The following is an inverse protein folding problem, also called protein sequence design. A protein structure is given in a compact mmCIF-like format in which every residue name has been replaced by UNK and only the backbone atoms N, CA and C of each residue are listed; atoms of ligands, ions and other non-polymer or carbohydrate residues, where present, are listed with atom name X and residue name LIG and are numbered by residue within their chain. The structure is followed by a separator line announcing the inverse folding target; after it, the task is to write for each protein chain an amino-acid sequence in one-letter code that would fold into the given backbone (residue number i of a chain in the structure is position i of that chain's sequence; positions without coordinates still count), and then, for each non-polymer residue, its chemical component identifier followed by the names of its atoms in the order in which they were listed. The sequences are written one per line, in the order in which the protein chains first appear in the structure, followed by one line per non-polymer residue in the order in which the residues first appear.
data_IF_503379962153
#
_entry.id   IF_503379962153
#
_cell.length_a   1.000
_cell.length_b   1.000
_cell.length_c   1.000
_cell.angle_alpha   90.00
_cell.angle_beta   90.00
_cell.angle_gamma   90.00
#
_symmetry.space_group_name_H-M   'P 1'
#
loop_
_entity.id
_entity.type
_entity.pdbx_description
1 polymer ?
#
# COMPACT_ATOMS: atom_id res chain seq x y z
N UNK A 1 -1.18 13.24 9.22
CA UNK A 1 -2.48 13.72 9.00
C UNK A 1 -3.26 13.67 10.37
N UNK A 2 -3.98 14.93 10.41
CA UNK A 2 -5.25 14.98 11.39
C UNK A 2 -6.17 14.45 10.93
N UNK A 3 -7.39 14.05 11.51
CA UNK A 3 -9.02 13.61 11.30
C UNK A 3 -9.61 14.75 10.93
N UNK A 4 -9.40 16.14 11.73
CA UNK A 4 -10.74 17.20 10.95
C UNK A 4 -9.99 17.98 9.95
N UNK A 5 -8.17 18.42 9.98
CA UNK A 5 -7.63 19.32 9.28
C UNK A 5 -7.75 18.39 7.78
N UNK A 6 -7.15 17.27 8.11
CA UNK A 6 -7.02 16.58 6.78
C UNK A 6 -5.68 16.94 6.02
N UNK A 7 -5.04 16.21 4.79
CA UNK A 7 -4.43 16.71 3.89
C UNK A 7 -4.95 16.69 2.50
N UNK A 8 -4.00 17.67 1.96
CA UNK A 8 -4.78 18.45 0.57
C UNK A 8 -3.43 17.57 -0.11
N UNK A 9 -4.03 16.46 -1.34
CA UNK A 9 -3.11 16.35 -2.51
C UNK A 9 -3.68 16.88 -3.79
N UNK A 10 -2.47 17.84 -4.12
CA UNK A 10 -2.21 18.45 -5.04
C UNK A 10 -2.86 17.95 -6.07
N UNK A 11 -3.52 18.87 -7.06
CA UNK A 11 -3.28 17.72 -8.79
C UNK A 11 -2.15 17.63 -9.63
N UNK A 12 -1.53 15.86 -9.53
CA UNK A 12 -0.62 15.56 -10.43
C UNK A 12 0.42 15.52 -9.18
N UNK A 13 -0.19 15.64 -7.97
CA UNK A 13 1.25 15.22 -6.77
C UNK A 13 1.10 13.35 -6.52
N UNK A 14 2.13 13.27 -6.19
CA UNK A 14 2.52 11.76 -5.31
C UNK A 14 2.71 12.12 -3.94
N UNK A 15 2.13 11.36 -3.39
CA UNK A 15 2.19 11.61 -1.96
C UNK A 15 2.03 9.95 -0.86
N UNK A 16 3.23 9.58 -0.49
CA UNK A 16 3.41 8.47 0.17
C UNK A 16 2.58 8.26 1.73
N UNK A 17 1.77 7.46 1.96
CA UNK A 17 0.79 7.14 3.32
C UNK A 17 0.88 5.52 3.77
N UNK A 18 0.32 5.03 4.62
CA UNK A 18 0.17 4.23 5.11
C UNK A 18 -1.18 3.90 5.33
N UNK A 19 -1.49 2.77 5.85
CA UNK A 19 -3.23 2.28 6.22
C UNK A 19 -2.52 2.29 7.19
N UNK A 20 -3.87 1.75 8.24
CA UNK A 20 -3.90 1.92 9.49
C UNK A 20 -3.74 0.66 10.28
N UNK A 21 -4.13 -0.09 9.50
CA UNK A 21 -4.23 -1.36 9.92
C UNK A 21 -2.76 -2.60 9.31
N UNK A 22 -2.32 -2.96 10.39
CA UNK A 22 -1.29 -4.13 10.18
C UNK A 22 -1.55 -5.47 9.91
N UNK A 23 -0.91 -5.75 8.25
CA UNK A 23 -1.51 -6.40 7.36
C UNK A 23 -0.67 -7.74 6.90
N UNK A 24 -1.11 -9.45 7.23
CA UNK A 24 -0.03 -9.81 6.82
C UNK A 24 -0.98 -11.28 6.35
N UNK A 25 -0.29 -11.99 5.46
CA UNK A 25 -1.31 -13.41 5.18
C UNK A 25 -0.01 -14.49 5.26
N UNK A 26 -0.39 -15.91 5.60
CA UNK A 26 -0.09 -17.23 5.62
C UNK A 26 0.77 -17.33 4.47
N UNK A 27 1.52 -18.76 4.64
CA UNK A 27 1.95 -19.48 3.48
C UNK A 27 1.48 -19.57 2.04
N UNK A 28 -0.16 -19.57 2.52
CA UNK A 28 -1.07 -19.58 1.50
C UNK A 28 -2.01 -18.92 0.52
N UNK A 29 -1.49 -17.45 1.10
CA UNK A 29 -2.18 -16.78 1.00
C UNK A 29 -1.16 -15.63 -0.09
N UNK A 30 -1.93 -14.97 -0.72
CA UNK A 30 -1.71 -13.05 -1.11
C UNK A 30 -2.72 -12.40 -1.16
N UNK A 31 -2.28 -10.87 -0.32
CA UNK A 31 -3.34 -10.07 -0.03
C UNK A 31 -2.88 -9.06 -1.70
N UNK A 32 -4.27 -8.20 -1.82
CA UNK A 32 -4.11 -7.43 -2.72
C UNK A 32 -5.16 -6.21 -2.33
N UNK A 33 -3.70 -5.22 -2.41
CA UNK A 33 -4.70 -4.25 -1.77
C UNK A 33 -5.37 -3.44 -2.88
N UNK A 34 -6.03 -2.76 -2.57
CA UNK A 34 -7.76 -2.41 -4.09
C UNK A 34 -8.22 -0.85 -3.39
N UNK A 35 -8.08 -0.42 -4.54
CA UNK A 35 -8.90 0.88 -4.70
C UNK A 35 -10.27 0.82 -4.00
N UNK A 36 -11.00 2.02 -3.76
CA UNK A 36 -12.19 2.16 -3.58
C UNK A 36 -12.91 3.28 -4.83
N UNK A 37 -14.28 2.26 -5.70
CA UNK A 37 -14.70 2.91 -6.23
C UNK A 37 -15.20 4.20 -5.98
N UNK A 38 -15.59 4.54 -5.36
CA UNK A 38 -15.73 6.30 -4.74
C UNK A 38 -14.78 7.33 -5.25
N UNK A 39 -13.27 6.37 -4.19
CA UNK A 39 -11.81 7.22 -4.64
C UNK A 39 -11.75 7.46 -6.33
N UNK A 40 -11.47 6.55 -6.34
CA UNK A 40 -11.49 6.00 -8.71
C UNK A 40 -12.24 7.75 -9.15
N UNK A 41 -13.53 7.28 -8.48
CA UNK A 41 -14.27 8.26 -9.16
C UNK A 41 -13.54 10.01 -9.18
N UNK A 42 -13.07 9.89 -8.26
CA UNK A 42 -12.40 11.67 -7.88
C UNK A 42 -11.09 11.74 -8.45
N UNK A 43 -10.46 10.91 -9.48
CA UNK A 43 -9.23 10.76 -9.88
C UNK A 43 -8.15 10.46 -8.79
N UNK A 44 -8.30 9.87 -8.00
CA UNK A 44 -7.48 9.68 -6.50
C UNK A 44 -7.36 7.95 -6.71
N UNK A 45 -6.07 7.74 -7.36
CA UNK A 45 -4.94 6.25 -7.10
C UNK A 45 -4.35 6.29 -5.85
N UNK A 46 -4.73 5.19 -5.30
CA UNK A 46 -4.45 4.62 -3.87
C UNK A 46 -2.66 3.67 -4.35
N UNK A 47 -2.34 3.36 -5.14
CA UNK A 47 -1.14 2.34 -5.24
C UNK A 47 -0.15 2.46 -6.41
N UNK A 48 0.45 2.80 -7.66
CA UNK A 48 1.15 2.69 -8.50
C UNK A 48 1.86 1.49 -8.42
N UNK A 49 1.29 0.19 -9.57
CA UNK A 49 1.75 -0.79 -9.42
C UNK A 49 1.68 -2.36 -8.49
N UNK A 50 2.49 -1.82 -7.73
CA UNK A 50 2.85 -2.35 -5.88
C UNK A 50 1.57 -2.58 -4.80
N UNK A 51 0.86 -3.45 -5.43
CA UNK A 51 -0.65 -3.60 -5.24
C UNK A 51 -0.32 -5.31 -4.13
N UNK A 52 0.78 -5.52 -4.20
CA UNK A 52 0.79 -7.25 -3.13
C UNK A 52 1.27 -7.12 -2.19
N UNK A 53 0.53 -7.78 -1.40
CA UNK A 53 0.88 -8.58 0.01
C UNK A 53 1.52 -9.75 -0.04
N UNK A 54 3.05 -9.65 -0.15
CA UNK A 54 3.97 -11.19 0.02
C UNK A 54 2.82 -12.01 1.40
N UNK A 55 3.23 -13.80 0.71
CA UNK A 55 3.40 -14.09 2.08
C UNK A 55 4.00 -13.97 3.30
N UNK A 56 4.31 -14.23 4.42
CA UNK A 56 5.13 -13.96 5.50
C UNK A 56 5.55 -12.47 5.53
N UNK A 57 5.02 -11.49 5.21
CA UNK A 57 5.45 -10.28 5.66
C UNK A 57 4.15 -9.94 6.68
N UNK A 58 4.22 -8.87 7.26
CA UNK A 58 4.07 -8.06 8.31
C UNK A 58 4.16 -6.72 8.85
N UNK A 59 3.42 -6.21 7.85
CA UNK A 59 3.39 -4.33 7.49
C UNK A 59 2.17 -3.43 7.48
N UNK A 60 2.65 -2.41 7.64
CA UNK A 60 1.37 -1.52 7.01
C UNK A 60 1.81 -0.99 5.72
N UNK A 61 0.95 -1.31 4.73
CA UNK A 61 0.76 -1.48 3.47
C UNK A 61 1.31 0.12 3.24
N UNK A 62 2.45 0.74 2.07
CA UNK A 62 2.42 1.62 1.93
C UNK A 62 1.19 2.20 0.79
N UNK A 63 0.63 3.39 0.63
CA UNK A 63 -0.43 4.21 -0.23
C UNK A 63 1.06 4.78 -1.03
N UNK A 64 0.67 4.65 -2.24
CA UNK A 64 1.17 5.58 -3.48
C UNK A 64 -0.22 6.27 -4.15
N UNK A 65 -0.44 7.42 -3.15
CA UNK A 65 -1.62 8.14 -3.94
C UNK A 65 -1.36 9.08 -4.92
N UNK A 66 -1.83 9.03 -5.91
CA UNK A 66 -1.88 10.27 -6.94
C UNK A 66 -2.88 10.66 -7.12
N UNK A 67 -3.31 12.20 -7.12
CA UNK A 67 -4.59 12.70 -7.54
C UNK A 67 -4.40 12.88 -9.53
N UNK A 68 -5.15 12.28 -10.19
CA UNK A 68 -5.36 12.79 -11.49
C UNK A 68 -6.40 13.63 -11.66
N UNK A 69 -7.35 14.07 -10.93
CA UNK A 69 -8.04 14.84 -10.89
C UNK A 69 -7.61 16.65 -11.24
N UNK A 70 -8.23 17.73 -12.28
CA UNK A 70 -8.11 18.51 -11.98
C UNK A 70 -8.34 19.31 -10.65
N UNK A 71 -8.83 19.01 -9.60
CA UNK A 71 -9.05 19.72 -8.16
C UNK A 71 -8.46 18.94 -7.24
N UNK A 72 -7.94 19.71 -6.16
CA UNK A 72 -7.09 19.16 -4.82
C UNK A 72 -8.04 18.52 -4.39
N UNK A 73 -7.47 17.19 -4.00
CA UNK A 73 -8.44 16.17 -3.36
C UNK A 73 -8.18 16.24 -1.70
N UNK A 74 -8.63 16.04 -0.81
CA UNK A 74 -8.66 16.44 0.59
C UNK A 74 -9.01 14.78 1.25
N UNK A 75 -7.36 14.44 1.96
CA UNK A 75 -7.65 13.05 2.63
C UNK A 75 -7.62 13.00 4.00
N UNK A 76 -8.32 12.30 4.72
CA UNK A 76 -8.82 12.32 6.23
C UNK A 76 -8.07 11.20 7.10
N UNK A 77 -7.13 11.57 8.45
CA UNK A 77 -6.52 10.56 8.82
C UNK A 77 -8.03 9.54 9.39
N UNK A 78 -7.65 7.80 9.42
CA UNK A 78 -8.81 7.39 9.44
C UNK A 78 -9.97 6.97 8.28
N UNK A 79 -10.16 7.60 7.77
CA UNK A 79 -11.12 7.52 6.21
C UNK A 79 -10.85 5.94 5.53
N UNK A 80 -11.51 5.34 5.16
CA UNK A 80 -11.79 4.32 4.61
C UNK A 80 -11.05 4.46 3.06
N UNK A 81 -9.42 4.27 3.13
CA UNK A 81 -9.03 4.67 1.99
C UNK A 81 -8.71 3.44 0.41
N UNK A 82 -9.16 2.51 1.33
CA UNK A 82 -8.17 1.37 0.42
C UNK A 82 -9.14 0.03 0.78
N UNK A 83 -9.36 -0.81 0.09
CA UNK A 83 -9.36 -2.33 0.45
C UNK A 83 -8.49 -3.50 0.30
N UNK A 84 -9.15 -4.88 0.88
CA UNK A 84 -8.17 -5.78 0.72
C UNK A 84 -8.50 -6.78 -0.05
N UNK A 85 -8.37 -7.30 -0.87
CA UNK A 85 -8.66 -8.89 -1.20
C UNK A 85 -7.83 -10.11 -1.04
N UNK A 86 -8.16 -11.42 -0.60
CA UNK A 86 -7.13 -12.44 -0.41
C UNK A 86 -7.53 -13.53 -1.35
N UNK A 87 -6.39 -13.50 -2.14
CA UNK A 87 -6.43 -14.97 -2.55
C UNK A 87 -5.35 -15.93 -2.61
N UNK A 88 -6.46 -17.49 -2.62
CA UNK A 88 -4.97 -18.27 -2.18
C UNK A 88 -4.65 -19.13 -3.28
N UNK A 89 -2.98 -19.44 -3.15
CA UNK A 89 -2.09 -19.89 -4.39
C UNK A 89 -2.54 -21.19 -4.15
N UNK A 90 -1.93 -21.69 -5.75
CA UNK A 90 -1.66 -22.95 -5.83
C UNK A 90 -1.01 -24.18 -4.66
N UNK A 91 -0.06 -23.34 -3.94
CA UNK A 91 0.73 -23.96 -3.38
C UNK A 91 1.67 -23.38 -2.28
N UNK A 92 1.79 -23.62 -0.52
CA UNK A 92 2.48 -22.71 -0.10
C UNK A 92 3.62 -21.99 -0.94
N UNK A 93 4.03 -21.19 -0.37
CA UNK A 93 5.42 -20.26 -0.55
C UNK A 93 6.45 -20.57 -0.26
N UNK A 94 7.22 -21.14 -0.73
CA UNK A 94 8.45 -22.03 -0.66
C UNK A 94 9.81 -21.32 0.26
N UNK A 95 9.55 -19.96 -0.84
CA UNK A 95 10.22 -18.80 -0.27
C UNK A 95 9.55 -17.36 0.41
N UNK A 96 9.06 -17.30 1.35
CA UNK A 96 8.26 -16.14 1.91
C UNK A 96 8.94 -14.93 1.56
N UNK A 97 8.51 -13.74 1.65
CA UNK A 97 8.96 -12.21 1.92
C UNK A 97 9.39 -12.39 3.08
N UNK A 98 11.40 -11.77 3.11
CA UNK A 98 12.27 -11.53 4.09
C UNK A 98 12.81 -12.89 4.55
N UNK A 99 12.71 -14.03 3.57
CA UNK A 99 13.98 -14.98 3.42
C UNK A 99 15.33 -14.90 2.45
N UNK A 100 16.48 -14.62 3.62
CA UNK A 100 17.47 -14.20 3.23
C UNK A 100 17.71 -14.65 1.72
N UNK A 101 17.55 -15.01 0.74
CA UNK A 101 17.89 -15.07 -0.56
C UNK A 101 17.57 -14.22 -1.23
N UNK A 102 16.23 -13.42 -0.82
CA UNK A 102 15.34 -12.79 -1.43
C UNK A 102 15.98 -11.08 -1.83
N UNK A 103 16.63 -10.71 -0.72
CA UNK A 103 17.20 -9.47 -0.61
C UNK A 103 15.61 -8.33 -0.58
N UNK A 104 14.41 -9.06 0.36
CA UNK A 104 13.37 -8.21 0.97
C UNK A 104 13.29 -6.79 1.38
N UNK A 105 12.63 -5.82 0.88
CA UNK A 105 13.52 -4.50 1.36
C UNK A 105 12.64 -3.70 2.71
N UNK A 106 10.97 -4.09 2.54
CA UNK A 106 10.28 -3.40 3.50
C UNK A 106 9.99 -4.77 4.62
N UNK A 107 10.85 -5.53 4.72
CA UNK A 107 9.93 -6.84 5.82
C UNK A 107 10.10 -6.10 6.79
N UNK A 108 8.49 -5.76 7.89
CA UNK A 108 8.48 -5.71 9.10
C UNK A 108 8.26 -3.95 9.01
N UNK A 109 7.49 -3.07 8.24
CA UNK A 109 7.96 -2.08 7.97
C UNK A 109 6.33 -1.44 8.47
N UNK A 110 6.45 -0.41 9.14
CA UNK A 110 5.73 0.08 10.22
C UNK A 110 5.55 1.59 9.98
N UNK A 111 5.66 2.09 9.11
CA UNK A 111 6.14 3.64 8.63
C UNK A 111 6.20 4.06 7.68
N UNK A 112 5.94 4.63 6.71
CA UNK A 112 6.06 5.58 5.66
C UNK A 112 7.42 5.36 5.32
N UNK A 113 7.85 5.06 4.21
CA UNK A 113 9.25 4.21 3.82
C UNK A 113 9.68 4.93 2.79
N UNK A 114 10.70 5.83 2.08
CA UNK A 114 11.23 6.14 0.68
C UNK A 114 11.20 4.56 -0.25
N UNK A 115 11.47 4.55 -0.97
CA UNK A 115 11.77 3.67 -2.15
C UNK A 115 13.54 3.16 -1.88
N UNK A 116 13.58 1.81 -1.40
CA UNK A 116 15.14 1.55 -1.12
C UNK A 116 15.62 1.08 -2.41
N UNK A 117 14.89 0.61 -4.02
CA UNK A 117 15.56 0.73 -5.29
C UNK A 117 16.73 0.20 -5.02
N UNK A 118 17.84 1.42 -4.81
CA UNK A 118 19.00 1.33 -4.49
C UNK A 118 20.03 0.68 -3.91
N UNK A 119 18.93 -0.25 -3.24
CA UNK A 119 19.71 -1.58 -2.65
C UNK A 119 20.05 -2.46 -3.57
N UNK A 120 19.52 -2.48 -4.90
CA UNK A 120 19.58 -3.40 -6.10
C UNK A 120 20.80 -3.28 -7.10
N UNK A 121 21.60 -2.24 -6.98
CA UNK A 121 22.98 -1.79 -7.53
C UNK A 121 24.16 -1.45 -6.79
#
# INVERSE_FOLDING_TARGET
IDEKVGFVIEPRQLVLGNIREITGVDSKHVGRLEGKSSLARIGLIIHVTGGFLDPGNRIRLTLEMVNLSPLPIRIYAGMKIAQLAFEEISSNCERPYGSDSLGSKYKGDMTVQASKIWMNF
#
